data_IF_021415319102
#
_entry.id   IF_021415319102
#
_cell.length_a   1.000
_cell.length_b   1.000
_cell.length_c   1.000
_cell.angle_alpha   90.00
_cell.angle_beta   90.00
_cell.angle_gamma   90.00
#
_symmetry.space_group_name_H-M   'P 1'
#
loop_
_entity.id
_entity.type
_entity.pdbx_description
1 polymer ?
#
# COMPACT_ATOMS: atom_id res chain seq x y z
N UNK A 1 -36.49 -6.07 -29.60
CA UNK A 1 -35.30 -5.77 -29.98
C UNK A 1 -33.96 -5.77 -29.30
N UNK A 2 -33.18 -7.15 -29.68
CA UNK A 2 -31.95 -7.15 -29.13
C UNK A 2 -30.76 -6.75 -29.50
N UNK A 3 -30.13 -5.72 -28.33
CA UNK A 3 -28.50 -5.36 -28.99
C UNK A 3 -27.40 -5.79 -27.68
N UNK A 4 -27.24 -6.98 -28.74
CA UNK A 4 -25.95 -7.42 -28.14
C UNK A 4 -24.86 -6.66 -27.98
N UNK A 5 -24.41 -7.01 -26.48
CA UNK A 5 -22.83 -6.50 -26.18
C UNK A 5 -21.45 -7.50 -26.75
N UNK A 6 -21.20 -7.01 -27.71
CA UNK A 6 -19.84 -7.90 -27.90
C UNK A 6 -19.24 -7.85 -26.84
N UNK A 7 -18.48 -8.71 -25.95
CA UNK A 7 -17.51 -8.71 -25.53
C UNK A 7 -16.16 -7.88 -25.91
N UNK A 8 -15.47 -7.16 -26.15
CA UNK A 8 -14.09 -6.80 -26.51
C UNK A 8 -13.43 -7.74 -26.55
N UNK A 9 -12.66 -8.52 -26.42
CA UNK A 9 -11.78 -9.35 -25.77
C UNK A 9 -10.23 -8.74 -25.95
N UNK A 10 -9.83 -8.19 -24.74
CA UNK A 10 -8.93 -7.16 -24.25
C UNK A 10 -7.56 -8.56 -24.26
N UNK A 11 -7.38 -9.40 -24.85
CA UNK A 11 -6.18 -10.70 -24.91
C UNK A 11 -5.22 -9.66 -25.91
N UNK A 12 -4.36 -8.83 -25.58
CA UNK A 12 -3.39 -7.46 -26.37
C UNK A 12 -2.77 -9.16 -25.71
N UNK A 13 -1.87 -9.62 -26.69
CA UNK A 13 -0.80 -11.00 -26.14
C UNK A 13 0.55 -9.62 -25.44
N UNK A 14 0.67 -9.75 -23.96
CA UNK A 14 1.81 -9.45 -23.25
C UNK A 14 2.71 -9.66 -23.83
N UNK A 15 3.21 -9.31 -24.85
CA UNK A 15 4.59 -9.51 -25.69
C UNK A 15 5.74 -9.56 -24.60
N UNK A 16 6.54 -10.40 -24.40
CA UNK A 16 7.33 -10.86 -23.59
C UNK A 16 8.37 -10.10 -22.87
N UNK A 17 7.96 -9.66 -21.83
CA UNK A 17 8.46 -8.11 -21.48
C UNK A 17 9.69 -8.02 -20.49
N UNK A 18 10.73 -8.86 -21.34
CA UNK A 18 12.47 -8.18 -20.89
C UNK A 18 13.05 -8.52 -22.11
N UNK A 19 13.71 -7.83 -22.92
CA UNK A 19 14.55 -8.68 -23.42
C UNK A 19 15.72 -9.48 -22.85
N UNK A 20 15.50 -11.07 -22.24
CA UNK A 20 15.90 -11.83 -21.76
C UNK A 20 17.10 -11.41 -21.86
N UNK A 21 18.13 -10.64 -20.68
CA UNK A 21 19.74 -10.36 -20.80
C UNK A 21 20.07 -12.64 -20.61
N UNK A 22 19.99 -12.62 -21.46
CA UNK A 22 20.84 -14.09 -21.79
C UNK A 22 21.92 -14.50 -20.99
N UNK A 23 22.22 -13.82 -19.93
CA UNK A 23 22.83 -13.83 -18.96
C UNK A 23 23.71 -15.17 -18.58
N UNK A 24 24.88 -16.01 -18.90
CA UNK A 24 25.61 -17.29 -18.52
C UNK A 24 25.96 -17.01 -17.01
N UNK A 25 25.53 -17.87 -16.54
CA UNK A 25 26.18 -18.22 -15.13
C UNK A 25 26.88 -17.69 -15.26
N UNK A 26 27.28 -16.17 -13.83
CA UNK A 26 28.69 -15.56 -13.80
C UNK A 26 28.49 -14.07 -14.43
N UNK A 27 27.39 -14.14 -15.47
CA UNK A 27 27.20 -12.48 -15.63
C UNK A 27 27.80 -11.49 -14.69
N UNK A 28 28.48 -10.56 -15.09
CA UNK A 28 28.13 -9.37 -13.97
C UNK A 28 27.58 -8.92 -14.44
N UNK A 29 26.35 -7.60 -13.70
CA UNK A 29 25.29 -6.25 -14.16
C UNK A 29 26.04 -5.15 -13.43
N UNK A 30 25.81 -4.08 -13.90
CA UNK A 30 26.11 -2.50 -13.61
C UNK A 30 24.92 -2.29 -13.21
N UNK A 31 24.59 -1.60 -12.00
CA UNK A 31 23.42 -0.91 -11.98
C UNK A 31 23.66 0.25 -10.71
N UNK A 32 22.89 1.29 -10.51
CA UNK A 32 23.55 2.32 -9.39
C UNK A 32 22.23 1.99 -8.44
N UNK A 33 21.32 1.97 -8.80
CA UNK A 33 20.43 1.24 -7.54
C UNK A 33 19.69 -0.11 -7.92
N UNK A 34 19.74 -0.97 -6.99
CA UNK A 34 18.91 -2.46 -6.60
C UNK A 34 17.87 -2.37 -5.82
N UNK A 35 16.71 -2.73 -6.43
CA UNK A 35 15.72 -2.70 -5.35
C UNK A 35 15.47 -4.31 -5.45
N UNK A 36 15.11 -5.15 -4.06
CA UNK A 36 14.45 -6.40 -3.89
C UNK A 36 13.16 -6.10 -3.61
N UNK A 37 12.64 -7.03 -4.42
CA UNK A 37 10.71 -6.81 -3.95
C UNK A 37 10.51 -6.28 -4.81
N UNK A 38 9.49 -6.33 -6.19
CA UNK A 38 9.27 -5.83 -7.16
C UNK A 38 7.39 -5.55 -6.73
N UNK A 39 7.14 -4.94 -5.05
CA UNK A 39 5.42 -5.05 -5.09
C UNK A 39 4.97 -3.54 -4.87
N UNK A 40 4.10 -3.36 -4.38
CA UNK A 40 3.24 -1.79 -4.25
C UNK A 40 4.27 -0.44 -3.99
N UNK A 41 5.37 -0.75 -3.06
CA UNK A 41 6.46 0.10 -2.94
C UNK A 41 7.97 -0.12 -3.83
N UNK A 42 8.53 -0.97 -4.15
CA UNK A 42 9.62 -1.43 -4.74
C UNK A 42 9.34 -0.84 -6.42
N UNK A 43 8.87 -1.40 -6.60
CA UNK A 43 8.15 -1.05 -8.56
C UNK A 43 8.43 0.59 -8.61
N UNK A 44 7.29 1.18 -7.70
CA UNK A 44 7.01 2.63 -7.85
C UNK A 44 8.51 3.25 -7.65
N UNK A 45 9.56 2.95 -6.71
CA UNK A 45 11.05 2.94 -6.18
C UNK A 45 11.64 3.33 -7.56
N UNK A 46 11.64 2.32 -7.98
CA UNK A 46 12.08 1.57 -9.60
C UNK A 46 11.92 2.68 -10.84
N UNK A 47 10.66 2.70 -10.55
CA UNK A 47 10.28 3.41 -11.76
C UNK A 47 10.76 4.94 -11.94
N UNK A 48 10.29 5.34 -10.28
CA UNK A 48 10.98 7.04 -9.96
C UNK A 48 12.34 7.12 -10.82
N UNK A 49 13.40 6.38 -10.01
CA UNK A 49 14.65 5.95 -9.95
C UNK A 49 15.09 6.13 -12.03
N UNK A 50 14.69 4.99 -12.07
CA UNK A 50 14.82 4.77 -13.66
C UNK A 50 14.38 5.85 -14.86
N UNK A 51 12.88 6.70 -14.15
CA UNK A 51 12.54 7.59 -14.74
C UNK A 51 13.62 8.68 -14.59
N UNK A 52 14.22 8.91 -13.37
CA UNK A 52 14.94 10.09 -13.49
C UNK A 52 16.59 9.91 -14.19
N UNK A 53 16.40 8.66 -15.27
CA UNK A 53 17.93 8.00 -15.64
C UNK A 53 18.87 7.49 -15.17
N UNK A 54 18.60 7.08 -13.61
CA UNK A 54 19.48 6.05 -12.97
C UNK A 54 19.23 4.20 -13.66
N UNK A 55 20.08 3.97 -13.86
CA UNK A 55 20.19 2.40 -13.90
C UNK A 55 19.98 1.57 -13.32
N UNK A 56 18.63 1.34 -13.09
CA UNK A 56 18.41 0.54 -11.91
C UNK A 56 17.37 -0.58 -12.36
N UNK A 57 18.12 -1.95 -11.22
CA UNK A 57 17.86 -3.49 -11.25
C UNK A 57 16.58 -3.90 -10.23
N UNK A 58 15.27 -4.23 -10.34
CA UNK A 58 14.41 -4.45 -9.83
C UNK A 58 14.55 -6.07 -9.66
N UNK A 59 14.96 -6.78 -8.74
CA UNK A 59 14.83 -7.79 -8.39
C UNK A 59 13.54 -8.88 -7.80
N UNK A 60 12.64 -9.50 -8.09
CA UNK A 60 11.58 -10.39 -7.36
C UNK A 60 11.80 -11.74 -8.05
N UNK A 61 11.11 -12.51 -6.32
CA UNK A 61 11.08 -14.19 -6.37
C UNK A 61 9.83 -14.50 -7.32
N UNK A 62 8.56 -13.50 -7.72
CA UNK A 62 7.60 -14.03 -8.49
C UNK A 62 7.36 -13.29 -9.83
N UNK A 63 7.25 -14.18 -10.46
CA UNK A 63 7.33 -14.20 -11.84
C UNK A 63 6.09 -12.87 -11.81
N UNK A 64 5.99 -11.76 -13.06
CA UNK A 64 4.89 -11.09 -13.20
C UNK A 64 4.17 -11.29 -13.60
N UNK A 65 3.85 -13.16 -14.56
CA UNK A 65 2.46 -13.33 -14.53
C UNK A 65 1.57 -13.82 -13.26
N UNK A 66 2.32 -14.65 -12.20
CA UNK A 66 1.60 -15.16 -11.68
C UNK A 66 1.34 -13.79 -10.63
N UNK A 67 2.22 -12.67 -10.31
CA UNK A 67 1.38 -11.24 -9.65
C UNK A 67 0.21 -10.71 -10.19
N UNK A 68 -0.29 -11.22 -11.68
CA UNK A 68 -0.76 -10.87 -12.80
C UNK A 68 -2.48 -11.38 -12.15
N UNK A 69 -1.86 -12.57 -12.55
CA UNK A 69 -3.10 -13.63 -12.32
C UNK A 69 -4.06 -13.41 -11.21
N UNK A 70 -5.69 -14.11 -11.32
CA UNK A 70 -6.83 -13.20 -10.87
C UNK A 70 -6.51 -14.09 -9.23
N UNK A 71 -6.47 -15.07 -9.47
CA UNK A 71 -6.41 -15.94 -7.66
C UNK A 71 -4.93 -15.07 -6.93
N UNK A 72 -3.71 -14.43 -7.19
CA UNK A 72 -2.81 -14.12 -6.41
C UNK A 72 -3.21 -12.89 -5.41
N UNK A 73 -4.28 -12.30 -5.29
CA UNK A 73 -4.46 -10.95 -4.49
C UNK A 73 -5.75 -10.51 -4.97
N UNK A 74 -7.22 -10.84 -4.35
CA UNK A 74 -8.32 -9.90 -4.19
C UNK A 74 -8.73 -8.72 -3.42
N UNK A 75 -7.20 -8.34 -2.70
CA UNK A 75 -7.59 -6.91 -1.96
C UNK A 75 -7.61 -5.72 -3.10
N UNK A 76 -8.03 -4.85 -2.39
CA UNK A 76 -8.18 -3.63 -2.98
C UNK A 76 -6.90 -2.72 -1.78
N UNK A 77 -6.74 -1.26 -2.18
CA UNK A 77 -6.29 -0.74 -1.56
C UNK A 77 -6.77 1.00 -1.88
N UNK A 78 -6.81 1.53 -0.58
CA UNK A 78 -7.62 3.02 -0.71
C UNK A 78 -5.98 3.76 -0.93
N UNK A 79 -5.85 4.68 -2.47
CA UNK A 79 -4.59 5.32 -2.67
C UNK A 79 -5.29 6.52 -2.31
N UNK A 80 -4.23 7.52 -1.46
CA UNK A 80 -5.12 8.30 -0.71
C UNK A 80 -4.40 9.62 -1.69
N UNK A 81 -5.11 11.11 -1.52
CA UNK A 81 -4.77 11.99 -3.05
C UNK A 81 -3.34 12.48 -2.84
N UNK A 82 -2.64 12.35 -2.08
CA UNK A 82 -1.17 12.33 -2.15
C UNK A 82 -0.06 11.49 -2.33
N UNK A 83 -0.77 10.28 -2.31
CA UNK A 83 -0.39 9.21 -2.95
C UNK A 83 -0.72 8.88 -4.84
N UNK A 84 -1.91 9.26 -5.34
CA UNK A 84 -2.14 9.38 -6.12
C UNK A 84 -1.07 10.27 -7.30
N UNK A 85 -0.65 11.65 -6.42
CA UNK A 85 0.31 12.66 -6.92
C UNK A 85 1.08 12.14 -7.22
N UNK A 86 1.87 10.98 -6.43
CA UNK A 86 3.10 10.74 -6.84
C UNK A 86 2.93 9.88 -7.79
N UNK A 87 2.04 8.36 -8.05
CA UNK A 87 1.78 7.46 -8.90
C UNK A 87 1.52 8.70 -10.31
N UNK A 88 1.06 9.96 -10.32
CA UNK A 88 0.62 10.70 -11.78
C UNK A 88 2.01 10.78 -11.91
N UNK A 89 2.99 11.65 -11.12
CA UNK A 89 4.25 12.15 -11.30
C UNK A 89 4.91 10.78 -12.18
N UNK A 90 4.96 9.82 -11.51
CA UNK A 90 5.75 9.05 -11.89
C UNK A 90 5.21 8.23 -13.33
N UNK A 91 3.50 8.75 -14.07
CA UNK A 91 2.92 8.37 -15.36
C UNK A 91 2.75 6.79 -15.11
N UNK A 92 1.94 6.48 -13.78
CA UNK A 92 1.57 5.26 -13.56
C UNK A 92 -0.20 5.86 -13.80
N UNK A 93 -0.46 6.90 -13.52
CA UNK A 93 -2.05 7.13 -12.55
C UNK A 93 -2.92 6.95 -13.61
N UNK A 94 -2.20 7.43 -15.17
CA UNK A 94 -2.69 7.31 -16.44
C UNK A 94 -3.43 5.57 -16.77
N UNK A 95 -3.03 4.82 -16.29
CA UNK A 95 -3.24 3.19 -16.41
C UNK A 95 -4.17 2.63 -15.28
N UNK A 96 -4.81 3.99 -14.26
CA UNK A 96 -5.40 3.57 -13.14
C UNK A 96 -6.33 4.05 -13.57
N UNK A 97 -7.06 5.27 -13.92
CA UNK A 97 -7.66 6.40 -13.52
C UNK A 97 -9.43 5.85 -14.42
N UNK A 98 -9.39 4.97 -14.88
CA UNK A 98 -10.76 4.46 -15.52
C UNK A 98 -11.02 3.36 -14.23
N UNK A 99 -10.31 2.80 -13.27
CA UNK A 99 -10.48 1.91 -12.76
C UNK A 99 -10.70 2.01 -11.18
N UNK A 100 -10.17 3.09 -10.98
CA UNK A 100 -10.11 4.39 -9.76
C UNK A 100 -11.85 4.95 -9.21
N UNK A 101 -11.87 4.53 -7.64
CA UNK A 101 -13.28 4.73 -7.69
C UNK A 101 -13.00 5.75 -6.92
N UNK A 102 -13.31 7.31 -6.29
CA UNK A 102 -13.14 8.35 -6.27
C UNK A 102 -13.83 8.06 -4.47
N UNK A 103 -13.09 8.20 -3.45
CA UNK A 103 -13.73 8.38 -2.13
C UNK A 103 -14.37 9.99 -1.90
N UNK A 104 -15.43 10.56 -2.04
CA UNK A 104 -16.03 11.54 -1.61
C UNK A 104 -16.60 11.30 -0.51
N UNK A 105 -16.59 10.78 0.69
CA UNK A 105 -17.34 10.69 2.07
C UNK A 105 -17.16 10.06 2.56
N UNK A 106 -16.45 10.09 3.50
CA UNK A 106 -16.00 9.02 4.86
C UNK A 106 -17.04 9.13 5.93
N UNK A 107 -17.43 7.92 6.45
CA UNK A 107 -18.39 7.74 7.71
C UNK A 107 -17.61 7.14 8.75
N UNK A 108 -17.54 7.33 9.81
CA UNK A 108 -17.09 6.56 10.70
C UNK A 108 -17.89 6.32 11.87
N UNK A 109 -18.45 5.28 12.15
CA UNK A 109 -19.47 5.11 13.42
C UNK A 109 -19.02 3.68 14.11
N UNK A 110 -19.31 4.07 15.49
CA UNK A 110 -19.22 3.11 17.17
C UNK A 110 -20.72 2.05 16.76
N UNK A 111 -20.77 0.94 16.30
CA UNK A 111 -21.78 -0.01 16.18
C UNK A 111 -22.50 0.51 17.43
N UNK A 112 -22.27 0.99 18.75
CA UNK A 112 -23.43 0.93 19.90
C UNK A 112 -23.71 2.67 20.01
N UNK A 113 -23.35 3.68 18.80
CA UNK A 113 -23.06 4.88 19.37
C UNK A 113 -24.23 5.00 18.09
N UNK A 114 -25.51 5.93 18.40
CA UNK A 114 -25.64 6.81 17.12
C UNK A 114 -25.38 8.12 16.80
N UNK A 115 -23.90 8.29 17.14
CA UNK A 115 -22.98 9.46 16.99
C UNK A 115 -22.07 8.98 15.95
N UNK A 116 -22.32 9.34 14.37
CA UNK A 116 -20.82 9.59 13.88
C UNK A 116 -19.82 10.64 13.22
N UNK A 117 -18.93 10.15 13.22
CA UNK A 117 -18.40 11.33 12.26
C UNK A 117 -18.17 11.47 10.70
N UNK A 118 -18.56 12.00 10.40
CA UNK A 118 -18.66 12.50 8.71
C UNK A 118 -17.69 13.19 7.82
N UNK A 119 -17.44 13.04 7.22
CA UNK A 119 -15.91 13.51 6.36
C UNK A 119 -16.33 13.97 4.89
N UNK A 120 -16.74 15.08 5.07
CA UNK A 120 -16.83 15.53 3.00
C UNK A 120 -16.26 16.09 2.76
N UNK A 121 -15.32 15.69 1.51
CA UNK A 121 -14.57 16.48 0.80
C UNK A 121 -14.53 17.67 0.28
N UNK A 122 -15.88 18.61 0.39
CA UNK A 122 -15.78 19.30 -0.34
C UNK A 122 -15.24 20.56 1.13
N UNK A 123 -15.37 20.02 2.34
CA UNK A 123 -14.83 21.32 3.22
C UNK A 123 -13.65 20.98 3.49
N UNK A 124 -12.73 20.49 2.44
CA UNK A 124 -11.05 20.94 2.86
C UNK A 124 -10.91 21.33 0.91
N UNK A 125 -11.36 21.06 0.48
CA UNK A 125 -11.69 21.61 -1.34
C UNK A 125 -12.32 20.50 -2.46
N UNK A 126 -12.33 20.71 -3.82
CA UNK A 126 -12.89 20.12 -4.49
C UNK A 126 -12.28 18.47 -4.83
N UNK A 127 -11.36 17.85 -4.22
CA UNK A 127 -10.51 16.91 -4.67
C UNK A 127 -11.25 15.72 -4.05
N UNK A 128 -11.05 14.47 -4.34
CA UNK A 128 -11.86 13.31 -3.20
C UNK A 128 -10.06 13.31 -2.30
N UNK A 129 -10.93 12.34 -1.14
CA UNK A 129 -9.68 12.15 -0.35
C UNK A 129 -8.23 10.99 -0.86
N UNK A 130 -9.13 10.70 -2.01
CA UNK A 130 -8.48 9.36 -2.69
C UNK A 130 -9.07 8.56 -3.37
N UNK A 131 -8.86 6.86 -3.90
CA UNK A 131 -9.32 6.41 -4.40
C UNK A 131 -9.20 4.43 -4.14
N UNK A 132 -10.33 3.91 -4.37
CA UNK A 132 -10.11 3.16 -4.21
C UNK A 132 -10.23 1.72 -5.27
N UNK A 133 -8.72 1.34 -5.59
CA UNK A 133 -8.58 0.51 -6.74
C UNK A 133 -7.73 -0.77 -6.38
N UNK A 134 -7.97 -2.03 -6.98
CA UNK A 134 -7.89 -3.50 -6.85
C UNK A 134 -6.10 -3.24 -7.08
N UNK A 135 -5.64 -3.98 -5.77
CA UNK A 135 -3.97 -4.42 -6.56
C UNK A 135 -3.72 -4.92 -7.67
N UNK A 136 -4.28 -5.80 -7.96
CA UNK A 136 -4.19 -6.30 -9.32
C UNK A 136 -4.00 -5.30 -10.50
N UNK A 137 -4.92 -4.60 -10.16
CA UNK A 137 -5.00 -3.31 -11.58
C UNK A 137 -3.72 -2.07 -11.69
N UNK A 138 -3.57 -1.91 -10.17
CA UNK A 138 -2.22 -1.40 -9.75
C UNK A 138 -0.60 -1.64 -9.87
N UNK A 139 -1.03 -3.18 -10.12
CA UNK A 139 0.01 -3.79 -10.65
C UNK A 139 0.27 -4.00 -12.03
N UNK A 140 -0.75 -4.27 -12.78
CA UNK A 140 -0.85 -4.66 -14.02
C UNK A 140 -0.12 -3.02 -14.67
N UNK A 141 -0.73 -1.65 -13.91
CA UNK A 141 -0.34 -0.04 -14.60
C UNK A 141 1.21 -0.24 -13.82
N UNK A 142 1.59 -0.67 -12.98
CA UNK A 142 3.09 -0.60 -12.59
C UNK A 142 4.08 -0.90 -13.79
N UNK A 143 3.54 -2.35 -14.05
CA UNK A 143 4.32 -3.30 -15.05
C UNK A 143 4.16 -2.54 -16.74
N UNK A 144 3.46 -1.93 -17.03
CA UNK A 144 3.46 -1.25 -17.71
C UNK A 144 3.77 -0.48 -17.99
N UNK A 145 3.86 0.67 -16.71
CA UNK A 145 4.96 1.86 -16.77
C UNK A 145 6.34 1.29 -16.79
N UNK A 146 6.29 -0.03 -16.44
CA UNK A 146 7.85 -0.44 -16.07
C UNK A 146 8.05 -1.09 -17.47
N UNK A 147 7.74 -0.95 -18.39
CA UNK A 147 7.96 -1.61 -19.52
C UNK A 147 8.30 -0.40 -20.79
N UNK A 148 8.01 0.74 -20.41
CA UNK A 148 8.33 1.89 -21.14
C UNK A 148 9.53 2.54 -20.80
N UNK A 149 10.42 2.11 -19.94
CA UNK A 149 11.62 2.63 -19.28
C UNK A 149 12.70 1.67 -19.54
N UNK A 150 13.94 2.27 -20.66
CA UNK A 150 14.80 1.27 -20.51
C UNK A 150 15.90 1.09 -19.55
N UNK A 151 15.71 1.87 -18.37
CA UNK A 151 16.98 1.96 -17.60
C UNK A 151 16.21 1.23 -16.24
N UNK A 152 15.20 0.35 -16.51
CA UNK A 152 14.39 -0.48 -15.78
C UNK A 152 14.72 -1.97 -15.96
N UNK A 153 15.79 -2.44 -15.56
CA UNK A 153 15.41 -4.09 -16.08
C UNK A 153 15.26 -4.84 -14.44
N UNK A 154 14.06 -5.77 -14.98
CA UNK A 154 13.28 -6.39 -14.28
C UNK A 154 13.99 -8.21 -14.09
N UNK A 155 14.45 -8.71 -12.86
CA UNK A 155 14.97 -9.49 -12.75
C UNK A 155 13.85 -10.74 -11.80
N UNK A 156 13.08 -11.36 -12.65
CA UNK A 156 12.05 -12.41 -12.28
C UNK A 156 11.67 -13.57 -12.66
N UNK A 157 11.63 -14.49 -12.36
CA UNK A 157 12.01 -14.95 -11.31
C UNK A 157 13.02 -14.83 -10.70
N UNK A 158 13.68 -14.13 -9.57
CA UNK A 158 15.06 -14.20 -9.40
C UNK A 158 15.55 -13.70 -7.68
N UNK A 159 16.68 -14.17 -6.77
CA UNK A 159 16.71 -13.91 -5.67
C UNK A 159 17.42 -13.45 -5.21
N UNK A 160 18.18 -13.09 -3.84
CA UNK A 160 19.33 -12.70 -3.84
C UNK A 160 19.57 -13.75 -2.56
N UNK A 161 21.05 -14.63 -3.22
CA UNK A 161 21.31 -15.24 -2.00
C UNK A 161 22.80 -14.43 -1.52
N UNK A 162 22.90 -13.85 -1.56
CA UNK A 162 23.98 -13.04 -0.90
C UNK A 162 24.32 -11.23 -0.98
N UNK A 163 24.30 -10.73 -0.01
CA UNK A 163 24.56 -9.28 -0.24
C UNK A 163 25.65 -8.72 0.52
N UNK A 164 26.57 -8.41 -0.37
CA UNK A 164 28.04 -7.91 0.70
C UNK A 164 27.71 -6.28 0.54
N UNK A 165 28.17 -5.50 1.10
CA UNK A 165 27.94 -4.29 1.73
C UNK A 165 29.12 -3.59 2.11
N UNK A 166 30.54 -3.22 1.47
CA UNK A 166 31.25 -2.01 1.54
C UNK A 166 31.34 -0.96 1.54
N UNK A 167 32.13 0.35 1.72
CA UNK A 167 32.42 1.91 1.89
C UNK A 167 31.87 2.44 0.16
N UNK A 168 31.94 1.94 -0.48
CA UNK A 168 31.96 1.90 -1.65
C UNK A 168 30.79 1.49 -2.64
N UNK A 169 30.54 0.14 -2.42
CA UNK A 169 29.43 -0.73 -3.19
C UNK A 169 28.84 -1.51 -2.63
N UNK A 170 27.91 -2.08 -3.09
CA UNK A 170 27.04 -3.50 -2.61
C UNK A 170 27.51 -3.98 -4.13
N UNK A 171 27.26 -5.74 -3.52
CA UNK A 171 27.77 -6.66 -4.51
C UNK A 171 26.54 -7.34 -4.09
N UNK A 172 25.42 -7.85 -4.50
CA UNK A 172 24.58 -8.55 -5.35
C UNK A 172 24.49 -10.14 -5.92
N UNK A 173 25.10 -11.37 -4.74
CA UNK A 173 24.89 -12.25 -5.85
C UNK A 173 23.22 -13.02 -5.60
N UNK A 174 23.04 -13.43 -7.10
CA UNK A 174 21.58 -13.97 -6.86
C UNK A 174 21.87 -15.46 -6.91
N UNK A 175 20.83 -16.38 -6.37
CA UNK A 175 20.47 -17.96 -6.67
C UNK A 175 20.75 -18.34 -7.61
N UNK A 176 20.73 -17.87 -8.68
CA UNK A 176 21.15 -18.43 -10.51
C UNK A 176 22.66 -18.32 -10.82
N UNK A 177 23.85 -17.51 -9.62
CA UNK A 177 24.58 -17.49 -9.85
C UNK A 177 24.81 -15.87 -10.76
N UNK A 178 23.93 -15.22 -11.32
CA UNK A 178 24.02 -13.68 -12.10
C UNK A 178 24.81 -13.18 -10.37
N UNK A 179 25.56 -11.79 -10.70
CA UNK A 179 26.15 -11.00 -9.84
C UNK A 179 25.75 -9.33 -10.03
N UNK A 180 25.06 -8.59 -9.35
CA UNK A 180 24.61 -7.04 -9.48
C UNK A 180 25.54 -6.61 -8.44
N UNK A 181 26.35 -5.38 -9.39
CA UNK A 181 27.07 -4.48 -8.38
C UNK A 181 26.44 -3.05 -8.48
N UNK A 182 26.00 -2.45 -7.34
CA UNK A 182 25.79 -1.74 -7.55
C UNK A 182 26.09 -0.31 -6.15
N UNK A 183 25.63 0.62 -6.07
CA UNK A 183 25.88 1.71 -5.05
C UNK A 183 24.73 1.65 -3.94
N UNK A 184 23.85 1.30 -4.11
CA UNK A 184 23.03 1.09 -3.20
C UNK A 184 21.80 -0.45 -3.17
N UNK A 185 21.27 -0.72 -2.24
CA UNK A 185 20.12 -1.59 -2.45
C UNK A 185 19.07 -0.83 -1.92
N UNK A 186 18.15 -1.17 -2.17
CA UNK A 186 16.95 -0.87 -1.65
C UNK A 186 15.80 -2.08 -1.17
N UNK A 187 15.40 -2.32 0.33
CA UNK A 187 14.61 -3.31 0.61
C UNK A 187 13.22 -3.10 0.21
N UNK A 188 12.97 -3.64 -0.58
CA UNK A 188 11.30 -3.77 -0.27
C UNK A 188 10.51 -4.89 -0.35
N UNK A 189 11.23 -5.79 0.14
CA UNK A 189 10.73 -7.48 0.16
C UNK A 189 9.67 -8.14 1.35
N UNK A 190 9.34 -6.80 1.72
CA UNK A 190 8.15 -6.79 2.46
C UNK A 190 8.26 -7.10 3.87
N UNK A 191 7.24 -7.80 4.96
CA UNK A 191 6.94 -7.60 6.39
C UNK A 191 8.01 -8.55 6.82
N UNK A 192 8.85 -9.50 6.22
CA UNK A 192 9.52 -10.70 6.63
C UNK A 192 10.84 -10.24 5.69
N UNK A 193 11.63 -9.31 5.42
CA UNK A 193 12.54 -8.60 4.81
C UNK A 193 14.04 -9.54 5.28
N UNK A 194 14.55 -10.12 4.31
CA UNK A 194 15.46 -10.68 4.31
C UNK A 194 17.13 -9.78 4.79
N UNK A 195 16.73 -8.53 3.80
CA UNK A 195 17.90 -7.79 4.11
C UNK A 195 17.81 -7.52 5.29
N UNK A 196 16.88 -6.57 5.69
CA UNK A 196 16.50 -6.05 7.48
C UNK A 196 17.03 -6.81 8.32
N UNK A 197 16.63 -8.35 8.40
CA UNK A 197 17.63 -9.10 9.03
C UNK A 197 18.87 -9.54 8.99
N UNK A 198 19.39 -9.75 7.72
CA UNK A 198 20.98 -9.71 7.22
C UNK A 198 21.68 -8.82 7.81
N UNK A 199 20.78 -7.32 7.83
CA UNK A 199 21.81 -5.93 8.19
C UNK A 199 21.39 -5.87 9.70
N UNK A 200 20.90 -6.81 10.47
CA UNK A 200 21.00 -6.90 11.84
C UNK A 200 19.79 -5.66 12.73
N UNK A 201 19.19 -5.07 11.85
CA UNK A 201 18.22 -4.23 12.25
C UNK A 201 16.75 -4.68 12.71
N UNK A 202 16.78 -4.60 14.22
CA UNK A 202 15.82 -5.69 15.05
C UNK A 202 14.42 -4.60 14.58
N UNK A 203 13.30 -5.08 15.07
CA UNK A 203 12.01 -5.21 14.82
C UNK A 203 10.85 -4.74 15.87
N UNK A 204 10.55 -3.71 16.25
CA UNK A 204 9.46 -3.79 17.34
C UNK A 204 8.27 -3.35 16.72
N UNK A 205 7.09 -4.26 17.54
CA UNK A 205 5.50 -4.31 17.24
C UNK A 205 5.35 -5.47 17.69
N UNK A 206 3.59 -5.72 17.66
CA UNK A 206 3.10 -6.84 18.10
C UNK A 206 2.15 -7.40 17.03
N UNK A 207 1.79 -8.84 17.33
CA UNK A 207 1.01 -9.36 16.66
C UNK A 207 -0.45 -9.12 17.44
N UNK A 208 -1.77 -8.68 16.61
CA UNK A 208 -3.10 -8.47 17.00
C UNK A 208 -3.63 -9.89 17.24
N UNK A 209 -4.63 -10.15 18.20
CA UNK A 209 -5.30 -11.15 17.86
C UNK A 209 -6.51 -11.24 17.22
N UNK A 210 -6.28 -10.84 16.05
CA UNK A 210 -7.31 -10.25 14.94
C UNK A 210 -6.34 -10.87 13.65
N UNK A 211 -7.83 -10.98 12.95
CA UNK A 211 -7.42 -11.26 11.42
C UNK A 211 -8.40 -10.78 10.77
N UNK A 212 -7.92 -9.90 9.07
CA UNK A 212 -8.53 -9.62 8.06
C UNK A 212 -9.17 -10.31 7.27
N UNK A 213 -10.53 -10.57 7.34
CA UNK A 213 -11.43 -11.12 6.30
C UNK A 213 -11.30 -10.36 4.99
N UNK A 214 -10.85 -10.23 3.86
CA UNK A 214 -11.22 -9.25 2.95
C UNK A 214 -11.73 -9.77 1.75
N UNK A 215 -12.65 -9.10 0.75
CA UNK A 215 -12.80 -9.55 -0.45
C UNK A 215 -13.84 -8.73 -1.53
N UNK A 216 -14.62 -8.66 -2.04
CA UNK A 216 -15.49 -8.10 -2.83
C UNK A 216 -16.88 -8.22 -2.93
N UNK A 217 -17.94 -7.21 -2.75
CA UNK A 217 -19.40 -7.31 -2.37
C UNK A 217 -19.76 -6.99 -3.90
N UNK A 218 -21.16 -6.98 -4.50
CA UNK A 218 -21.87 -6.58 -5.18
C UNK A 218 -23.07 -5.98 -4.23
N UNK A 219 -23.72 -4.98 -4.51
CA UNK A 219 -25.01 -4.43 -3.90
C UNK A 219 -26.08 -3.55 -5.00
N UNK A 220 -27.42 -3.50 -4.16
CA UNK A 220 -28.41 -3.12 -5.10
C UNK A 220 -28.24 -1.57 -5.31
N UNK A 221 -28.04 -0.62 -4.52
CA UNK A 221 -27.88 0.43 -4.67
C UNK A 221 -26.34 1.40 -4.41
N UNK A 222 -26.08 2.24 -5.27
CA UNK A 222 -25.39 3.13 -5.36
C UNK A 222 -24.87 3.54 -4.00
N UNK A 223 -23.45 3.60 -4.11
CA UNK A 223 -22.60 3.67 -2.87
C UNK A 223 -22.44 5.23 -2.71
N UNK A 224 -22.41 6.30 -4.05
CA UNK A 224 -22.21 7.48 -4.17
C UNK A 224 -20.70 7.97 -3.59
N UNK A 225 -19.68 7.09 -3.83
CA UNK A 225 -18.01 7.28 -3.84
C UNK A 225 -18.21 7.19 -1.93
N UNK A 226 -19.10 7.08 -1.04
CA UNK A 226 -18.88 7.04 0.80
C UNK A 226 -18.43 5.66 1.29
N UNK A 227 -17.09 5.69 1.97
CA UNK A 227 -16.58 4.58 2.87
C UNK A 227 -16.83 5.33 3.84
N UNK A 228 -16.98 3.19 4.25
CA UNK A 228 -17.63 3.52 5.87
C UNK A 228 -16.64 2.84 6.72
N UNK A 229 -16.54 3.23 7.99
CA UNK A 229 -15.83 2.15 8.60
C UNK A 229 -16.61 2.15 9.89
N UNK A 230 -16.47 0.91 10.48
CA UNK A 230 -17.62 0.38 11.27
C UNK A 230 -17.02 -0.27 12.81
N UNK A 231 -16.64 0.32 13.20
CA UNK A 231 -16.13 0.02 14.81
C UNK A 231 -16.56 -1.50 15.37
N UNK A 232 -16.39 -2.10 14.91
CA UNK A 232 -17.29 -3.06 16.03
C UNK A 232 -16.18 -3.94 17.34
N UNK A 233 -16.76 -4.77 18.14
CA UNK A 233 -16.04 -5.26 19.12
C UNK A 233 -14.69 -6.17 19.07
N UNK A 234 -14.55 -6.41 17.80
CA UNK A 234 -13.57 -7.36 17.07
C UNK A 234 -12.42 -6.66 15.98
N UNK A 235 -13.00 -5.44 16.12
CA UNK A 235 -12.30 -4.36 15.04
C UNK A 235 -12.89 -3.84 14.00
N UNK A 236 -12.42 -2.90 13.46
CA UNK A 236 -13.08 -2.23 12.02
C UNK A 236 -13.69 -3.33 11.13
N UNK A 237 -14.37 -2.39 10.71
CA UNK A 237 -15.32 -3.28 9.25
C UNK A 237 -15.74 -2.30 8.47
N UNK A 238 -14.39 -2.41 7.54
CA UNK A 238 -14.59 -1.04 6.03
C UNK A 238 -15.42 -2.01 5.11
N UNK A 239 -15.80 -0.66 4.39
CA UNK A 239 -16.95 -0.44 3.14
C UNK A 239 -16.30 0.35 2.76
N UNK A 240 -15.77 -0.18 1.60
CA UNK A 240 -14.90 0.76 0.62
C UNK A 240 -15.64 0.66 -0.45
N UNK A 241 -15.71 2.03 -0.97
CA UNK A 241 -16.60 2.14 -2.74
C UNK A 241 -15.47 1.41 -4.05
N UNK A 242 -16.06 0.94 -4.64
CA UNK A 242 -15.73 0.57 -5.68
C UNK A 242 -16.26 0.80 -7.16
N UNK A 243 -15.42 0.69 -8.38
CA UNK A 243 -16.04 1.06 -9.90
C UNK A 243 -17.66 -0.01 -9.99
N UNK A 244 -19.02 0.90 -9.85
CA UNK A 244 -20.21 -0.04 -10.23
C UNK A 244 -20.47 -0.14 -8.94
N UNK A 245 -21.86 -1.16 -8.54
CA UNK A 245 -22.48 -1.12 -7.71
C UNK A 245 -21.70 -2.17 -6.43
N UNK A 246 -20.26 -1.98 -6.49
CA UNK A 246 -19.21 -2.84 -5.69
C UNK A 246 -18.58 -2.10 -4.10
N UNK A 247 -18.48 -2.62 -3.87
CA UNK A 247 -17.52 -2.85 -2.67
C UNK A 247 -16.75 -3.28 -1.88
N UNK A 248 -15.18 -3.05 -1.88
CA UNK A 248 -14.18 -3.93 -1.37
C UNK A 248 -14.82 -4.03 0.13
N UNK A 249 -14.63 -5.25 1.16
CA UNK A 249 -15.24 -5.41 2.39
C UNK A 249 -13.70 -5.66 3.00
N UNK A 250 -12.83 -5.19 4.24
CA UNK A 250 -11.86 -5.30 4.95
C UNK A 250 -13.11 -5.55 6.30
N UNK A 251 -12.60 -6.66 6.86
CA UNK A 251 -13.90 -7.58 8.06
C UNK A 251 -12.71 -7.73 9.45
N UNK A 252 -12.27 -6.94 10.40
CA UNK A 252 -11.63 -7.61 11.42
C UNK A 252 -12.44 -8.14 12.52
N UNK A 253 -11.73 -9.29 12.86
CA UNK A 253 -12.49 -10.42 13.44
C UNK A 253 -11.26 -11.13 14.24
N UNK A 254 -11.62 -11.60 15.75
CA UNK A 254 -10.95 -12.48 16.64
C UNK A 254 -10.16 -13.55 15.74
N UNK A 255 -8.77 -13.49 16.05
CA UNK A 255 -7.84 -14.07 14.74
C UNK A 255 -8.87 -15.93 15.34
N UNK A 256 -9.08 -16.23 17.01
CA UNK A 256 -9.49 -17.40 16.97
C UNK A 256 -11.21 -17.79 16.63
N UNK A 257 -11.82 -16.81 16.22
CA UNK A 257 -13.34 -16.92 15.57
C UNK A 257 -12.91 -17.10 13.57
N UNK A 258 -11.69 -16.71 13.36
CA UNK A 258 -11.05 -16.37 11.48
C UNK A 258 -12.04 -17.87 11.08
N UNK A 259 -11.19 -18.71 11.60
CA UNK A 259 -11.10 -20.53 10.92
C UNK A 259 -11.99 -20.71 10.56
N UNK A 260 -13.57 -20.58 11.76
CA UNK A 260 -14.79 -21.13 11.74
C UNK A 260 -15.79 -20.66 10.43
N UNK A 261 -15.50 -19.22 10.54
CA UNK A 261 -15.90 -18.10 9.72
C UNK A 261 -15.20 -18.23 8.29
N UNK A 262 -14.17 -18.42 7.83
CA UNK A 262 -13.74 -18.88 6.69
C UNK A 262 -14.20 -20.30 6.00
N UNK A 263 -14.74 -20.94 6.75
CA UNK A 263 -15.13 -22.46 6.62
C UNK A 263 -16.85 -22.59 6.40
N UNK A 264 -17.54 -21.42 6.33
CA UNK A 264 -18.89 -21.26 6.41
C UNK A 264 -19.16 -21.43 4.98
N UNK A 265 -20.29 -22.08 4.72
CA UNK A 265 -20.89 -21.61 3.30
C UNK A 265 -21.19 -20.69 2.78
N UNK A 266 -21.53 -20.51 1.32
CA UNK A 266 -21.90 -19.13 1.31
C UNK A 266 -22.89 -18.39 1.79
N UNK A 267 -24.06 -19.04 1.87
CA UNK A 267 -25.53 -19.05 2.91
C UNK A 267 -25.20 -18.73 4.43
N UNK A 268 -24.51 -19.21 4.80
CA UNK A 268 -24.16 -18.65 6.48
C UNK A 268 -22.98 -17.63 6.44
N UNK A 269 -22.17 -17.72 5.90
CA UNK A 269 -21.38 -16.96 5.47
C UNK A 269 -21.78 -15.31 5.04
N UNK A 270 -22.69 -15.35 4.08
CA UNK A 270 -23.71 -14.05 3.86
C UNK A 270 -24.59 -13.47 5.19
N UNK A 271 -25.39 -14.35 5.95
CA UNK A 271 -25.56 -14.19 6.85
C UNK A 271 -25.01 -13.19 8.14
N UNK A 272 -23.55 -13.43 8.16
CA UNK A 272 -23.08 -12.92 8.94
C UNK A 272 -22.35 -11.99 8.50
N UNK A 273 -22.05 -11.65 7.60
CA UNK A 273 -21.91 -10.71 6.35
C UNK A 273 -22.69 -9.25 6.18
N UNK A 274 -24.39 -9.82 7.01
CA UNK A 274 -25.25 -8.75 6.41
C UNK A 274 -25.47 -8.45 7.75
N UNK A 275 -25.06 -9.28 8.56
CA UNK A 275 -25.48 -8.67 10.07
C UNK A 275 -24.54 -7.01 10.10
N UNK A 276 -23.27 -7.36 9.81
CA UNK A 276 -22.59 -6.37 10.02
C UNK A 276 -22.23 -5.33 9.29
N UNK A 277 -22.93 -5.56 7.99
CA UNK A 277 -22.71 -4.89 6.63
C UNK A 277 -23.66 -3.44 6.66
N UNK A 278 -24.80 -3.89 6.97
CA UNK A 278 -26.38 -3.59 7.53
C UNK A 278 -26.87 -3.26 5.86
N UNK A 279 -28.32 -2.54 5.62
CA UNK A 279 -28.87 -2.72 4.62
C UNK A 279 -28.80 -1.46 4.01
N UNK A 280 -28.18 -0.50 4.27
CA UNK A 280 -28.02 0.92 3.78
C UNK A 280 -27.64 0.52 2.54
N UNK A 281 -27.10 -0.07 1.70
CA UNK A 281 -26.91 -0.64 0.29
C UNK A 281 -27.79 -1.11 -0.65
N UNK A 282 -29.06 -1.94 0.13
CA UNK A 282 -30.01 -2.67 -0.37
C UNK A 282 -29.21 -4.30 0.18
N UNK A 283 -30.15 -4.98 -1.03
CA UNK A 283 -28.81 -6.35 -0.98
C UNK A 283 -27.55 -6.37 -1.17
N UNK A 284 -26.93 -7.28 -0.42
CA UNK A 284 -25.83 -7.49 -0.79
C UNK A 284 -25.25 -9.05 -1.06
N UNK A 285 -24.44 -9.39 -2.34
CA UNK A 285 -23.52 -10.54 -3.02
C UNK A 285 -22.12 -10.71 -2.60
N UNK A 286 -21.48 -11.64 -1.75
CA UNK A 286 -19.80 -11.57 -1.75
C UNK A 286 -19.88 -12.41 -3.13
N UNK A 287 -18.46 -11.68 -3.71
CA UNK A 287 -18.09 -11.96 -4.90
C UNK A 287 -16.88 -12.65 -5.03
N UNK A 288 -16.48 -14.00 -5.34
CA UNK A 288 -15.04 -14.74 -5.64
C UNK A 288 -14.61 -14.93 -4.26
N UNK A 289 -13.51 -16.10 -4.10
CA UNK A 289 -12.89 -15.96 -3.02
C UNK A 289 -12.57 -14.84 -1.91
N UNK A 290 -12.66 -15.66 -0.91
CA UNK A 290 -12.73 -14.87 0.87
C UNK A 290 -11.18 -15.08 1.22
N UNK A 291 -10.17 -13.90 1.72
CA UNK A 291 -9.34 -13.61 1.54
C UNK A 291 -9.31 -13.74 3.29
N UNK A 292 -8.02 -14.04 3.62
CA UNK A 292 -7.52 -13.83 5.23
C UNK A 292 -6.15 -13.75 5.70
N UNK A 293 -5.86 -12.66 6.58
CA UNK A 293 -4.19 -12.13 7.20
C UNK A 293 -4.26 -11.78 8.60
N UNK A 294 -3.40 -11.99 8.87
CA UNK A 294 -3.37 -11.60 10.35
C UNK A 294 -2.88 -10.26 10.40
N UNK A 295 -3.15 -9.52 11.13
CA UNK A 295 -3.05 -8.14 11.27
C UNK A 295 -1.95 -7.92 12.38
N UNK A 296 -0.18 -6.99 12.32
CA UNK A 296 0.09 -7.12 12.70
C UNK A 296 0.91 -5.07 12.89
N UNK A 297 1.41 -4.54 14.17
CA UNK A 297 2.49 -3.59 13.75
C UNK A 297 3.85 -4.31 14.14
N UNK A 298 4.29 -3.58 13.23
CA UNK A 298 6.16 -3.93 13.30
C UNK A 298 6.49 -2.39 12.68
N UNK A 299 8.07 -2.02 13.38
CA UNK A 299 8.77 -0.90 13.20
C UNK A 299 10.24 -1.54 13.06
N UNK A 300 10.76 -1.21 12.04
CA UNK A 300 12.26 -1.31 11.81
C UNK A 300 13.21 -0.71 12.99
N UNK A 301 13.90 -0.89 13.74
CA UNK A 301 14.33 0.41 14.67
C UNK A 301 15.32 1.16 13.54
N UNK A 302 15.69 0.80 12.78
CA UNK A 302 15.98 1.88 11.74
C UNK A 302 15.83 1.79 10.12
N UNK A 303 15.53 2.36 9.69
CA UNK A 303 14.87 2.68 8.08
C UNK A 303 16.46 2.59 7.31
N UNK A 304 17.49 2.27 7.88
CA UNK A 304 18.70 2.07 7.18
C UNK A 304 20.03 1.81 7.42
N UNK A 305 20.81 1.08 6.88
CA UNK A 305 21.99 0.70 6.97
C UNK A 305 23.35 0.67 6.01
N UNK A 306 24.49 1.13 6.12
CA UNK A 306 25.22 1.09 5.06
C UNK A 306 24.96 0.70 3.70
N UNK A 307 24.84 1.37 2.66
CA UNK A 307 24.17 1.50 1.74
C UNK A 307 22.59 0.66 1.10
N UNK A 308 22.21 0.62 2.20
CA UNK A 308 21.01 -0.06 2.61
C UNK A 308 19.91 0.69 2.64
N UNK A 309 18.76 0.82 2.42
CA UNK A 309 17.55 1.69 2.24
C UNK A 309 16.19 0.48 2.50
N UNK A 310 15.26 0.43 3.98
CA UNK A 310 14.24 -0.13 3.79
C UNK A 310 12.98 0.75 3.35
N UNK A 311 11.96 -0.01 2.98
CA UNK A 311 11.05 0.79 2.00
C UNK A 311 9.61 0.04 2.28
N UNK A 312 8.79 0.51 2.51
CA UNK A 312 7.26 0.19 3.13
C UNK A 312 7.38 -0.85 3.97
N UNK A 313 6.65 -1.80 3.90
CA UNK A 313 6.15 -3.30 4.82
C UNK A 313 8.02 -3.63 5.45
N UNK A 314 9.20 -3.85 4.54
CA UNK A 314 10.29 -3.90 5.30
C UNK A 314 11.04 -3.27 5.92
N UNK A 315 10.11 -1.87 6.31
CA UNK A 315 10.14 -0.78 7.21
C UNK A 315 9.54 -0.69 8.35
N UNK A 316 8.12 -0.61 7.80
CA UNK A 316 6.92 -0.86 8.78
C UNK A 316 5.80 -1.33 7.99
N UNK A 317 4.85 -2.04 9.39
CA UNK A 317 3.79 -2.33 9.20
C UNK A 317 2.70 -1.75 10.11
N UNK A 318 1.67 -1.15 9.46
CA UNK A 318 0.71 -0.43 9.84
C UNK A 318 -0.70 -0.93 9.76
N UNK A 319 -1.39 -0.92 11.59
CA UNK A 319 -2.94 -2.05 11.46
C UNK A 319 -3.97 -1.33 9.80
N UNK A 320 -4.35 -2.13 9.31
CA UNK A 320 -5.32 -1.60 8.00
C UNK A 320 -6.24 -0.19 8.63
N UNK A 321 -6.25 0.09 9.24
CA UNK A 321 -7.68 1.31 9.97
C UNK A 321 -7.28 2.34 9.03
N UNK A 322 -7.96 2.69 8.13
CA UNK A 322 -8.58 3.51 7.07
C UNK A 322 -7.57 3.55 5.86
N UNK A 323 -6.91 2.52 5.69
CA UNK A 323 -6.01 1.96 4.56
C UNK A 323 -4.77 2.82 4.02
N UNK A 324 -4.39 3.17 5.31
CA UNK A 324 -2.91 4.10 5.10
C UNK A 324 -1.42 3.06 4.93
N UNK A 325 -1.63 1.70 4.89
CA UNK A 325 -0.13 1.31 4.89
C UNK A 325 0.74 1.35 3.52
N UNK A 326 -0.15 1.45 2.64
CA UNK A 326 0.38 1.62 1.18
C UNK A 326 0.36 2.61 1.10
N UNK A 327 -0.34 4.13 1.63
CA UNK A 327 0.24 5.49 1.46
C UNK A 327 1.23 5.85 2.23
N UNK A 328 1.73 5.30 3.34
CA UNK A 328 3.19 5.46 3.93
C UNK A 328 3.96 4.98 3.28
N UNK A 329 3.93 3.48 3.00
CA UNK A 329 4.86 3.34 1.75
C UNK A 329 5.47 4.20 0.07
N UNK A 330 4.17 4.53 -0.13
CA UNK A 330 4.16 5.38 -1.01
C UNK A 330 5.28 6.75 -1.00
N UNK A 331 4.97 7.39 0.36
CA UNK A 331 5.50 8.21 0.59
C UNK A 331 6.61 8.31 0.93
N UNK A 332 7.28 6.84 1.45
CA UNK A 332 8.77 6.42 1.60
C UNK A 332 9.48 6.28 0.42
N UNK A 333 8.79 6.18 -0.64
CA UNK A 333 8.73 5.95 -1.97
C UNK A 333 9.60 7.28 -2.54
N UNK A 334 8.67 8.45 -2.24
CA UNK A 334 8.36 9.59 -2.85
C UNK A 334 9.76 10.46 -2.16
N UNK A 335 10.18 10.25 -0.99
CA UNK A 335 10.94 10.48 -0.11
C UNK A 335 12.36 9.95 -0.74
N UNK A 336 12.65 8.63 -0.44
CA UNK A 336 13.84 8.21 -1.16
C UNK A 336 14.21 8.16 -2.54
N UNK A 337 13.39 8.75 -3.12
CA UNK A 337 13.33 8.89 -4.82
C UNK A 337 14.02 10.06 -4.84
N UNK A 338 13.54 11.18 -3.88
CA UNK A 338 13.89 12.38 -4.21
C UNK A 338 15.28 12.81 -3.87
N UNK A 339 15.53 12.27 -2.60
CA UNK A 339 17.28 12.00 -2.12
C UNK A 339 18.19 11.41 -2.90
N UNK A 340 17.81 10.41 -3.54
CA UNK A 340 18.27 9.35 -4.66
C UNK A 340 19.16 10.41 -6.00
N UNK A 341 17.69 10.90 -6.50
CA UNK A 341 17.94 11.98 -7.62
C UNK A 341 18.36 12.87 -7.55
N UNK A 342 18.37 13.86 -6.39
CA UNK A 342 19.01 15.10 -5.86
C UNK A 342 20.72 14.61 -6.15
N UNK A 343 21.01 13.35 -5.53
CA UNK A 343 22.21 12.83 -5.29
C UNK A 343 23.10 12.52 -6.24
N UNK A 344 22.06 11.90 -7.04
CA UNK A 344 22.69 11.28 -8.54
C UNK A 344 22.91 12.56 -9.40
N UNK A 345 21.88 13.79 -9.98
CA UNK A 345 22.39 14.93 -10.42
C UNK A 345 23.26 15.54 -10.26
N UNK A 346 23.65 15.76 -9.00
CA UNK A 346 24.74 16.95 -8.46
C UNK A 346 25.86 15.77 -8.51
N UNK A 347 26.26 14.85 -8.79
CA UNK A 347 27.29 13.70 -9.20
C UNK A 347 27.40 13.11 -8.00
N UNK A 348 26.64 12.94 -6.70
CA UNK A 348 27.08 12.62 -5.23
C UNK A 348 26.54 11.27 -5.27
N UNK A 349 27.14 10.42 -4.39
CA UNK A 349 27.09 9.31 -4.24
C UNK A 349 25.80 8.67 -3.98
N UNK A 350 24.26 8.21 -4.57
CA UNK A 350 22.88 7.87 -4.05
C UNK A 350 23.28 7.30 -2.28
N UNK A 351 24.05 5.71 -2.43
CA UNK A 351 24.11 5.08 -1.65
C UNK A 351 25.30 5.61 -0.15
N UNK A 352 25.47 7.06 0.02
CA UNK A 352 26.07 7.65 0.55
C UNK A 352 25.43 7.79 2.01
N UNK A 353 25.96 7.78 3.56
CA UNK A 353 25.42 7.81 4.78
C UNK A 353 24.33 9.04 5.05
N UNK A 354 25.16 10.60 3.98
CA UNK A 354 24.43 11.58 4.38
C UNK A 354 23.02 11.37 3.29
N UNK A 355 23.00 10.89 2.14
CA UNK A 355 21.96 10.53 1.49
C UNK A 355 20.57 10.01 2.62
N UNK A 356 21.04 8.48 3.10
CA UNK A 356 20.65 7.52 3.80
C UNK A 356 20.09 8.15 5.17
N UNK A 357 20.71 8.81 5.93
CA UNK A 357 20.14 9.64 6.82
C UNK A 357 19.24 10.62 7.08
N UNK A 358 19.07 11.22 6.05
CA UNK A 358 18.41 12.01 5.65
C UNK A 358 16.72 11.82 5.11
N UNK A 359 17.05 10.63 4.98
CA UNK A 359 15.75 9.83 4.77
C UNK A 359 15.37 9.13 5.80
N UNK A 360 16.09 8.98 6.60
CA UNK A 360 15.63 8.52 7.98
C UNK A 360 15.14 9.32 8.90
N UNK A 361 15.80 10.38 8.82
CA UNK A 361 15.49 11.73 9.52
C UNK A 361 14.29 12.08 8.86
N UNK A 362 13.79 12.40 7.53
CA UNK A 362 12.34 12.41 7.01
C UNK A 362 11.10 11.93 7.62
N UNK A 363 11.53 10.18 7.21
CA UNK A 363 10.49 9.09 7.64
C UNK A 363 10.33 9.13 8.78
N UNK A 364 11.34 8.99 9.62
CA UNK A 364 10.93 8.51 11.36
C UNK A 364 9.70 9.29 11.88
N UNK A 365 9.75 10.82 11.31
CA UNK A 365 8.49 11.64 12.82
C UNK A 365 7.05 11.03 11.86
N UNK A 366 7.07 11.07 10.74
CA UNK A 366 5.88 10.83 9.92
C UNK A 366 5.42 9.23 10.26
N UNK A 367 6.52 8.64 10.05
CA UNK A 367 6.25 7.20 10.35
C UNK A 367 5.42 6.59 11.97
N UNK A 368 6.40 7.17 12.40
CA UNK A 368 5.84 7.29 14.23
C UNK A 368 4.68 8.04 14.43
N UNK A 369 4.31 9.07 14.11
CA UNK A 369 2.89 10.04 13.98
C UNK A 369 1.92 9.02 14.13
N UNK A 370 1.62 8.68 12.78
CA UNK A 370 0.62 8.00 12.00
C UNK A 370 0.22 6.74 12.61
N UNK A 371 1.63 5.82 13.28
CA UNK A 371 1.42 4.20 13.68
C UNK A 371 0.91 4.65 15.55
N UNK A 372 1.10 5.37 16.22
CA UNK A 372 0.71 5.80 17.16
C UNK A 372 -0.55 6.24 17.23
N UNK A 373 -0.79 6.79 16.15
CA UNK A 373 -2.39 7.73 15.86
C UNK A 373 -3.28 6.23 15.96
N UNK A 374 -2.50 5.27 14.91
CA UNK A 374 -3.11 3.97 14.12
C UNK A 374 -3.29 2.83 14.84
N UNK A 375 -2.39 2.64 16.34
CA UNK A 375 -2.23 1.98 17.07
C UNK A 375 -3.55 2.41 18.66
N UNK A 376 -3.27 3.49 18.49
CA UNK A 376 -4.62 3.96 19.55
C UNK A 376 -5.88 4.28 19.18
N UNK A 377 -6.19 4.19 17.79
CA UNK A 377 -7.32 4.13 17.91
C UNK A 377 -7.76 3.11 17.66
N UNK A 378 -7.25 1.70 16.76
CA UNK A 378 -7.36 0.25 17.55
C UNK A 378 -7.79 -0.15 18.79
N UNK A 379 -6.76 0.32 19.26
CA UNK A 379 -7.08 0.13 21.00
C UNK A 379 -8.21 0.75 21.55
N UNK A 380 -8.51 1.84 21.37
CA UNK A 380 -9.50 2.54 21.77
C UNK A 380 -11.09 1.56 21.14
N UNK A 381 -10.81 1.64 19.59
CA UNK A 381 -12.47 1.16 19.31
C UNK A 381 -12.49 -0.02 19.19
N UNK A 382 -11.27 -1.35 19.72
CA UNK A 382 -11.62 -2.87 19.43
C UNK A 382 -11.70 -3.12 21.12
N UNK A 383 -12.91 -2.67 21.82
CA UNK A 383 -13.01 -3.27 22.94
C UNK A 383 -14.61 -2.97 23.35
N UNK A 384 -15.17 -3.42 24.14
CA UNK A 384 -16.47 -2.88 25.11
C UNK A 384 -16.14 -2.81 26.19
N UNK A 385 -15.54 -2.06 26.93
CA UNK A 385 -15.14 -1.50 28.15
C UNK A 385 -16.20 -0.35 28.07
N UNK A 386 -17.45 -0.02 28.87
CA UNK A 386 -18.57 0.94 28.77
C UNK A 386 -17.93 2.49 29.24
N UNK A 387 -16.62 2.63 29.95
CA UNK A 387 -15.96 4.15 30.03
C UNK A 387 -15.43 4.45 28.88
N UNK A 388 -15.12 3.30 28.24
CA UNK A 388 -13.81 3.58 27.11
C UNK A 388 -14.99 4.38 26.03
N UNK A 389 -16.65 3.62 25.90
CA UNK A 389 -17.29 4.25 24.55
C UNK A 389 -17.50 5.81 24.74
N UNK A 390 -17.86 6.07 26.55
CA UNK A 390 -18.38 6.94 26.60
C UNK A 390 -17.01 8.40 26.03
N UNK A 391 -15.69 7.43 26.28
CA UNK A 391 -14.63 8.51 25.80
C UNK A 391 -14.71 8.77 24.18
N UNK A 392 -14.98 7.52 23.63
CA UNK A 392 -14.95 7.34 22.27
C UNK A 392 -15.92 8.69 21.69
N UNK A 393 -17.46 8.19 21.91
CA UNK A 393 -18.63 9.10 21.82
C UNK A 393 -18.22 10.61 21.69
N UNK A 394 -17.73 11.33 23.12
CA UNK A 394 -17.28 12.54 22.73
C UNK A 394 -16.36 12.86 21.93
N UNK A 395 -15.05 12.03 21.95
CA UNK A 395 -14.05 11.87 21.27
C UNK A 395 -14.39 12.63 19.59
N UNK A 396 -15.58 11.51 18.74
CA UNK A 396 -16.11 11.69 17.66
C UNK A 396 -17.13 12.73 18.08
N UNK A 397 -17.75 13.45 18.57
CA UNK A 397 -18.77 14.64 18.82
C UNK A 397 -17.46 15.54 18.95
N UNK A 398 -16.60 16.01 19.26
CA UNK A 398 -15.40 17.03 19.71
C UNK A 398 -14.89 16.88 17.92
N UNK A 399 -14.43 16.07 17.67
CA UNK A 399 -14.01 16.24 16.11
C UNK A 399 -14.96 16.41 15.38
N UNK A 400 -16.24 16.14 15.23
CA UNK A 400 -17.10 16.81 14.17
C UNK A 400 -17.38 18.42 14.79
N UNK A 401 -17.49 18.88 16.12
CA UNK A 401 -17.85 19.94 16.22
C UNK A 401 -16.96 21.19 16.22
N UNK A 402 -15.76 20.67 15.85
CA UNK A 402 -14.71 21.48 15.93
C UNK A 402 -14.04 21.29 14.30
N UNK A 403 -14.41 22.49 13.68
CA UNK A 403 -13.61 22.13 12.39
C UNK A 403 -12.11 22.17 11.89
N UNK A 404 -11.63 23.17 12.86
CA UNK A 404 -10.23 23.34 12.44
C UNK A 404 -9.22 21.63 12.74
N UNK A 405 -9.99 21.10 14.04
CA UNK A 405 -9.71 19.88 14.07
C UNK A 405 -10.00 18.95 13.26
N UNK A 406 -11.20 18.83 12.48
CA UNK A 406 -11.84 18.22 11.52
C UNK A 406 -10.98 17.76 10.31
N UNK A 407 -10.88 19.32 9.84
CA UNK A 407 -10.00 19.33 8.51
C UNK A 407 -8.47 19.11 8.48
N UNK A 408 -7.98 19.18 10.42
CA UNK A 408 -6.64 18.55 10.54
C UNK A 408 -6.71 16.87 9.74
N UNK A 409 -7.68 16.09 10.33
CA UNK A 409 -7.62 14.97 10.31
C UNK A 409 -8.04 14.58 8.40
N UNK A 410 -8.66 14.89 7.59
CA UNK A 410 -9.17 15.04 6.59
C UNK A 410 -7.72 15.50 5.81
N UNK A 411 -7.14 16.21 5.77
CA UNK A 411 -5.45 16.83 5.11
C UNK A 411 -5.08 15.40 5.78
N UNK A 412 -4.83 14.86 6.64
CA UNK A 412 -3.76 13.74 6.92
C UNK A 412 -4.37 12.51 6.09
N UNK A 413 -5.88 12.36 6.40
CA UNK A 413 -6.63 10.97 5.56
C UNK A 413 -5.95 11.14 4.08
N UNK A 414 -5.68 12.49 3.36
CA UNK A 414 -5.24 12.75 2.28
C UNK A 414 -3.86 12.31 2.43
N UNK A 415 -3.16 12.21 3.11
CA UNK A 415 -2.05 12.33 2.74
C UNK A 415 -1.05 13.83 2.53
N UNK A 416 -1.60 14.80 3.17
CA UNK A 416 -1.07 15.85 2.40
C UNK A 416 -0.37 16.83 3.64
N UNK A 417 0.40 16.00 4.39
CA UNK A 417 -0.17 17.21 5.79
C UNK A 417 1.59 16.45 6.13
N UNK A 418 2.90 17.54 6.55
CA UNK A 418 3.86 17.43 7.04
C UNK A 418 4.65 18.25 5.90
N UNK A 419 6.14 17.63 5.89
CA UNK A 419 7.14 18.09 5.02
C UNK A 419 7.12 16.68 3.55
N UNK A 420 6.64 17.47 2.91
CA UNK A 420 6.13 16.81 1.88
C UNK A 420 6.67 16.60 0.49
N UNK A 421 6.91 15.05 -0.17
CA UNK A 421 8.58 15.36 -0.85
C UNK A 421 7.65 16.05 -2.80
N UNK A 422 8.81 16.41 -3.11
CA UNK A 422 8.32 17.02 -4.47
C UNK A 422 7.48 16.31 -5.11
N UNK A 423 7.16 15.28 -5.43
CA UNK A 423 5.94 14.59 -6.23
C UNK A 423 5.16 13.95 -5.33
N UNK A 424 4.59 14.02 -3.93
CA UNK A 424 3.33 14.39 -3.38
C UNK A 424 2.44 15.85 -3.41
N UNK A 425 3.86 16.86 -3.39
CA UNK A 425 3.58 18.26 -4.25
C UNK A 425 3.13 18.58 -5.33
N UNK A 426 3.21 17.10 -6.07
CA UNK A 426 3.15 17.12 -7.73
C UNK A 426 4.06 18.17 -8.79
N UNK A 427 5.28 18.00 -8.12
CA UNK A 427 6.25 18.33 -8.64
C UNK A 427 7.45 17.71 -9.27
N UNK A 428 8.22 17.31 -10.29
CA UNK A 428 8.89 16.63 -10.66
C UNK A 428 9.92 15.85 -10.12
N UNK A 429 10.48 15.12 -10.06
CA UNK A 429 11.74 14.53 -9.51
C UNK A 429 12.99 15.29 -10.03
#
# INVERSE_FOLDING_TARGET
MRTGWTSVGAAGKVRAMSKPISGQAGAQIDAEIVVIGGGLAGLPFGIACASAGLRTVLVDREQPATLLAEPFDGRSSAIAYGSQRVLDGLGVWQYLEDAAQPILDIRVADQASPLFLHYDHTEVGDLPFGWIVENRVIRQALFRRMAELEMLTCLAPAQPARVERDAARVLVALADGRRIRTRLVVAADGRNSALRRDAGIRTFGTDYPQHAISGTVAHEKPHHGVAVEHFLPAGPFAILPMTGNRSSVVWTEKAALTPALMKLDDAAFHRELARRFGDFLGAVEWQGPRWSYPLQILYAERAIDRRLALLGDAAHVIHPIAGQGLNLGIRDVAALAELVVDAHRLGLDPGSADVLERYQRWRRVDTLALSAVTDALNRLFSNDIGPLRLVRDLGLALVERTPPLKRFFMRHAMGVVGTLPRLVRGEAL
#
